data_IF_157730239447
#
_entry.id   IF_157730239447
#
_cell.length_a   1.000
_cell.length_b   1.000
_cell.length_c   1.000
_cell.angle_alpha   90.00
_cell.angle_beta   90.00
_cell.angle_gamma   90.00
#
_symmetry.space_group_name_H-M   'P 1'
#
loop_
_entity.id
_entity.type
_entity.pdbx_description
1 polymer ?
#
# COMPACT_ATOMS: atom_id res chain seq x y z
N UNK A 1 16.26 -19.38 33.25
CA UNK A 1 15.54 -18.57 32.22
C UNK A 1 13.94 -18.08 32.95
N UNK A 2 14.26 -16.75 32.83
CA UNK A 2 13.44 -15.59 33.56
C UNK A 2 11.61 -15.91 33.07
N UNK A 3 10.66 -16.82 33.64
CA UNK A 3 9.15 -17.09 32.97
C UNK A 3 9.15 -15.61 32.38
N UNK A 4 8.97 -14.54 33.52
CA UNK A 4 8.32 -13.09 32.64
C UNK A 4 8.92 -12.42 31.55
N UNK A 5 10.43 -12.62 31.36
CA UNK A 5 10.84 -12.38 30.36
C UNK A 5 10.68 -13.25 28.88
N UNK A 6 10.05 -14.59 29.32
CA UNK A 6 9.60 -15.22 27.98
C UNK A 6 8.24 -14.75 27.82
N UNK A 7 7.40 -14.35 28.70
CA UNK A 7 6.25 -14.23 28.32
C UNK A 7 5.96 -12.88 27.62
N UNK A 8 7.19 -11.68 27.87
CA UNK A 8 6.83 -10.49 27.37
C UNK A 8 7.18 -10.97 25.84
N UNK A 9 8.01 -11.48 25.74
CA UNK A 9 8.72 -11.74 24.31
C UNK A 9 7.21 -12.45 23.56
N UNK A 10 6.60 -13.21 23.61
CA UNK A 10 5.60 -13.83 23.21
C UNK A 10 4.19 -13.31 23.00
N UNK A 11 4.25 -11.92 23.77
CA UNK A 11 3.25 -10.91 23.34
C UNK A 11 3.84 -10.13 22.61
N UNK A 12 5.11 -9.60 22.90
CA UNK A 12 5.29 -8.37 21.78
C UNK A 12 5.69 -9.51 20.83
N UNK A 13 5.87 -10.56 20.49
CA UNK A 13 6.14 -11.06 18.99
C UNK A 13 4.49 -11.23 18.20
N UNK A 14 3.68 -11.69 19.23
CA UNK A 14 2.44 -12.07 18.85
C UNK A 14 1.54 -10.76 17.84
N UNK A 15 1.86 -9.40 18.93
CA UNK A 15 1.52 -8.22 18.60
C UNK A 15 2.02 -7.54 17.15
N UNK A 16 3.31 -8.04 17.21
CA UNK A 16 4.37 -7.17 16.13
C UNK A 16 3.50 -7.97 14.41
N UNK A 17 3.31 -9.05 15.01
CA UNK A 17 2.61 -10.14 13.64
C UNK A 17 1.14 -9.65 13.41
N UNK A 18 0.17 -9.42 14.03
CA UNK A 18 -0.96 -8.84 13.95
C UNK A 18 -0.94 -7.66 13.80
N UNK A 19 -0.26 -6.95 14.08
CA UNK A 19 -0.21 -5.18 13.47
C UNK A 19 0.34 -5.25 11.98
N UNK A 20 1.04 -6.19 11.79
CA UNK A 20 1.76 -6.63 10.42
C UNK A 20 0.51 -6.90 9.46
N UNK A 21 -0.11 -7.48 9.98
CA UNK A 21 -1.96 -8.36 9.23
C UNK A 21 -2.13 -7.49 9.28
N UNK A 22 -2.85 -6.36 10.13
CA UNK A 22 -3.45 -5.99 9.85
C UNK A 22 -3.38 -4.53 8.96
N UNK A 23 -1.88 -3.73 9.26
CA UNK A 23 -1.25 -2.95 8.27
C UNK A 23 -1.50 -2.98 7.03
N UNK A 24 -1.13 -4.50 6.29
CA UNK A 24 -1.28 -4.54 4.61
C UNK A 24 -3.16 -4.62 4.22
N UNK A 25 -3.88 -5.41 5.23
CA UNK A 25 -5.45 -5.22 5.04
C UNK A 25 -5.67 -3.64 4.96
N UNK A 26 -5.70 -2.48 5.72
CA UNK A 26 -5.36 -1.33 5.60
C UNK A 26 -5.17 -0.57 4.53
N UNK A 27 -3.88 -0.53 4.16
CA UNK A 27 -3.21 -0.22 3.55
C UNK A 27 -4.00 -0.90 1.91
N UNK A 28 -4.40 -2.07 1.60
CA UNK A 28 -5.04 -2.84 0.68
C UNK A 28 -6.69 -2.03 0.51
N UNK A 29 -7.07 -1.69 1.97
CA UNK A 29 -8.57 -0.75 1.98
C UNK A 29 -8.38 0.99 1.16
N UNK A 30 -7.29 1.55 1.85
CA UNK A 30 -6.49 2.83 1.16
C UNK A 30 -6.69 2.71 -0.08
N UNK A 31 -6.25 2.00 -0.71
CA UNK A 31 -5.54 1.74 -2.17
C UNK A 31 -6.98 1.79 -2.48
N UNK A 32 -8.15 1.20 -2.25
CA UNK A 32 -9.70 0.68 -3.16
C UNK A 32 -10.14 2.11 -2.77
N UNK A 33 -9.99 2.97 -1.78
CA UNK A 33 -10.76 3.64 -1.18
C UNK A 33 -9.92 4.85 -2.46
N UNK A 34 -8.65 5.42 -2.73
CA UNK A 34 -8.54 6.16 -3.81
C UNK A 34 -8.33 5.97 -5.03
N UNK A 35 -8.96 4.93 -5.44
CA UNK A 35 -9.06 4.52 -6.92
C UNK A 35 -10.93 4.90 -6.87
N UNK A 36 -11.17 4.59 -6.19
CA UNK A 36 -13.16 4.86 -6.04
C UNK A 36 -13.35 6.06 -5.58
N UNK A 37 -12.57 7.04 -5.01
CA UNK A 37 -12.43 8.52 -5.28
C UNK A 37 -11.98 8.60 -6.83
N UNK A 38 -11.14 8.47 -7.17
CA UNK A 38 -10.83 8.67 -8.67
C UNK A 38 -12.16 8.33 -9.87
N UNK A 39 -12.93 7.35 -9.86
CA UNK A 39 -13.71 6.77 -10.48
C UNK A 39 -14.97 7.88 -10.35
N UNK A 40 -15.54 8.86 -8.83
CA UNK A 40 -16.14 9.11 -8.54
C UNK A 40 -16.23 10.44 -9.43
N UNK A 41 -15.12 10.98 -10.12
CA UNK A 41 -15.16 12.01 -11.03
C UNK A 41 -15.46 11.57 -11.90
N UNK A 42 -15.79 10.50 -12.58
CA UNK A 42 -17.03 9.73 -14.00
C UNK A 42 -18.12 10.14 -13.73
N UNK A 43 -18.53 10.71 -14.82
CA UNK A 43 -20.28 10.92 -14.84
C UNK A 43 -20.79 10.08 -15.48
N UNK A 44 -20.04 9.14 -16.06
CA UNK A 44 -20.74 7.64 -16.42
C UNK A 44 -20.40 6.68 -15.54
N UNK A 45 -21.82 6.13 -15.04
CA UNK A 45 -21.80 4.87 -14.04
C UNK A 45 -21.52 3.82 -14.70
N UNK A 46 -21.56 3.67 -15.95
CA UNK A 46 -21.26 1.71 -16.68
C UNK A 46 -19.48 2.21 -16.36
N UNK A 47 -19.00 3.00 -16.84
CA UNK A 47 -17.32 3.22 -16.67
C UNK A 47 -16.51 3.38 -15.24
N UNK A 48 -18.07 3.74 -14.21
CA UNK A 48 -17.54 4.17 -12.52
C UNK A 48 -18.01 2.27 -12.35
N UNK A 49 -19.03 1.82 -13.17
CA UNK A 49 -18.71 0.06 -12.14
C UNK A 49 -18.01 -0.64 -12.58
N UNK A 50 -17.19 0.12 -14.22
CA UNK A 50 -15.96 -1.31 -14.67
C UNK A 50 -14.59 -1.14 -14.04
N UNK A 51 -14.74 0.44 -13.47
CA UNK A 51 -13.53 0.57 -12.86
C UNK A 51 -13.03 0.33 -11.35
N UNK A 52 -14.47 0.46 -10.69
CA UNK A 52 -14.42 0.27 -9.36
C UNK A 52 -14.17 -1.90 -9.32
N UNK A 53 -14.93 -2.67 -10.18
CA UNK A 53 -14.62 -4.13 -10.40
C UNK A 53 -13.22 -4.21 -10.66
N UNK A 54 -12.90 -3.52 -11.96
CA UNK A 54 -11.46 -3.65 -12.41
C UNK A 54 -10.37 -3.91 -11.42
N UNK A 55 -9.99 -2.23 -10.56
CA UNK A 55 -9.67 -2.08 -9.54
C UNK A 55 -9.51 -3.32 -8.63
N UNK A 56 -10.35 -3.98 -8.04
CA UNK A 56 -10.37 -5.16 -7.07
C UNK A 56 -10.30 -6.30 -7.69
N UNK A 57 -10.39 -6.12 -8.93
CA UNK A 57 -9.56 -7.47 -9.38
C UNK A 57 -7.93 -7.52 -9.89
N UNK A 58 -7.47 -6.46 -10.05
CA UNK A 58 -6.41 -6.12 -10.24
C UNK A 58 -5.07 -5.94 -9.23
N UNK A 59 -5.85 -5.28 -8.07
CA UNK A 59 -5.24 -5.43 -6.99
C UNK A 59 -5.06 -6.39 -6.08
N UNK A 60 -4.49 -7.39 -6.07
CA UNK A 60 -3.93 -8.70 -5.75
C UNK A 60 -3.40 -8.30 -4.39
N UNK A 61 -2.71 -7.69 -4.96
CA UNK A 61 -1.02 -7.44 -3.51
C UNK A 61 -0.99 -5.50 -3.74
N UNK A 62 -0.46 -5.28 -3.02
CA UNK A 62 -0.23 -3.94 -2.18
C UNK A 62 1.26 -3.29 -2.49
N UNK A 63 2.11 -4.50 -2.97
CA UNK A 63 3.86 -4.30 -3.29
C UNK A 63 3.79 -2.84 -4.39
N UNK A 64 5.28 -2.56 -4.35
CA UNK A 64 5.58 -1.17 -4.95
C UNK A 64 5.05 -1.72 -6.70
N UNK A 65 5.61 -2.81 -7.29
CA UNK A 65 5.75 -3.57 -8.36
C UNK A 65 4.07 -3.23 -9.06
N UNK A 66 3.80 -4.29 -8.21
CA UNK A 66 2.13 -4.43 -8.48
C UNK A 66 1.07 -3.12 -8.63
N UNK A 67 1.57 -2.06 -7.57
CA UNK A 67 1.03 -0.82 -7.40
C UNK A 67 0.48 -0.27 -8.78
N UNK A 68 2.60 0.02 -9.00
CA UNK A 68 3.05 0.33 -10.70
C UNK A 68 2.38 -0.40 -11.84
N UNK A 69 1.65 -1.20 -11.78
CA UNK A 69 1.45 -2.13 -13.08
C UNK A 69 -0.17 -1.54 -12.91
N UNK A 70 -0.50 -1.59 -11.95
CA UNK A 70 -2.16 -1.27 -11.75
C UNK A 70 -1.96 0.48 -12.23
N UNK A 71 -0.81 1.20 -11.97
CA UNK A 71 -0.88 2.74 -12.20
C UNK A 71 -0.78 2.79 -13.97
N UNK A 72 -0.40 1.94 -14.44
CA UNK A 72 0.21 1.84 -15.80
C UNK A 72 -0.88 2.02 -16.82
N UNK A 73 -2.03 0.99 -16.23
CA UNK A 73 -3.39 1.09 -16.70
C UNK A 73 -4.19 2.56 -17.08
N UNK A 74 -3.87 3.72 -15.98
CA UNK A 74 -3.92 4.90 -16.17
C UNK A 74 -3.20 5.93 -16.94
N UNK A 75 -2.09 5.36 -17.89
CA UNK A 75 -1.60 5.96 -18.61
C UNK A 75 -0.01 5.38 -17.83
N UNK A 76 0.64 5.85 -19.12
CA UNK A 76 2.92 5.73 -18.50
C UNK A 76 3.23 6.65 -17.87
N UNK A 77 2.47 7.87 -17.86
CA UNK A 77 2.93 9.27 -16.81
C UNK A 77 2.72 8.85 -15.28
N UNK A 78 1.53 8.41 -15.37
CA UNK A 78 0.85 8.15 -13.52
C UNK A 78 1.79 7.44 -13.27
N UNK A 79 2.18 5.73 -13.51
CA UNK A 79 2.95 5.23 -13.12
C UNK A 79 4.27 6.00 -12.92
N UNK A 80 4.95 6.60 -13.57
CA UNK A 80 6.11 7.31 -14.09
C UNK A 80 6.44 8.16 -12.34
N UNK A 81 5.25 9.17 -12.42
CA UNK A 81 4.55 9.95 -11.22
C UNK A 81 5.43 9.29 -9.75
N UNK A 82 4.34 7.95 -9.91
CA UNK A 82 4.69 7.45 -8.20
C UNK A 82 5.82 6.46 -7.99
N UNK A 83 6.53 6.27 -9.17
CA UNK A 83 7.96 6.07 -8.71
C UNK A 83 8.82 7.12 -8.47
N UNK A 84 8.57 7.87 -9.04
CA UNK A 84 9.54 9.36 -8.82
C UNK A 84 9.48 9.86 -7.54
N UNK A 85 8.19 9.82 -6.89
CA UNK A 85 7.61 10.27 -5.73
C UNK A 85 8.65 9.40 -4.34
N UNK A 86 8.94 8.19 -4.94
CA UNK A 86 9.20 7.41 -3.52
C UNK A 86 10.89 7.11 -3.47
N UNK A 87 11.51 7.18 -2.39
CA UNK A 87 12.61 7.48 -2.25
C UNK A 87 12.95 5.93 -1.91
N UNK A 88 14.35 5.19 -2.36
CA UNK A 88 14.26 3.73 -2.59
C UNK A 88 14.19 3.20 -1.22
N UNK A 89 14.67 3.66 -0.13
CA UNK A 89 14.67 3.28 1.33
C UNK A 89 13.28 2.89 1.83
N UNK A 90 12.37 4.10 1.72
CA UNK A 90 10.83 3.79 1.87
C UNK A 90 10.32 1.97 0.97
N UNK A 91 10.91 2.59 -0.54
CA UNK A 91 10.41 1.26 -0.89
C UNK A 91 10.87 0.05 -0.63
N UNK A 92 11.70 0.54 0.09
CA UNK A 92 12.83 -1.49 0.64
C UNK A 92 12.58 -1.65 1.56
N UNK A 93 11.80 -0.52 2.84
CA UNK A 93 10.89 -0.32 4.21
C UNK A 93 9.64 -1.74 4.21
N UNK A 94 9.06 -0.80 3.04
CA UNK A 94 7.88 -1.23 3.02
C UNK A 94 7.60 -2.93 2.24
N UNK A 95 8.10 -3.20 1.00
CA UNK A 95 8.50 -4.62 0.62
C UNK A 95 8.89 -5.49 1.10
N UNK A 96 9.75 -4.83 2.49
CA UNK A 96 10.22 -5.68 3.38
C UNK A 96 9.13 -6.24 4.36
N UNK A 97 7.95 -5.45 4.73
CA UNK A 97 7.37 -5.35 5.83
C UNK A 97 6.26 -6.36 5.27
N UNK A 98 6.12 -6.33 3.42
CA UNK A 98 4.94 -7.58 2.83
C UNK A 98 5.72 -8.80 2.88
N UNK A 99 7.16 -8.87 2.69
CA UNK A 99 7.74 -10.31 2.53
C UNK A 99 7.12 -10.75 4.21
N UNK A 100 7.52 -9.97 4.81
CA UNK A 100 7.38 -10.44 6.57
C UNK A 100 5.94 -11.13 6.98
N UNK A 101 4.95 -10.32 6.14
CA UNK A 101 3.49 -10.64 6.01
C UNK A 101 2.93 -11.80 5.75
N UNK A 102 3.84 -12.11 4.33
CA UNK A 102 4.04 -13.34 3.70
C UNK A 102 4.10 -14.44 4.51
N UNK A 103 5.52 -14.43 5.41
CA UNK A 103 6.21 -15.30 6.40
C UNK A 103 5.16 -15.72 7.48
N UNK A 104 4.79 -14.67 7.82
CA UNK A 104 4.03 -15.21 8.79
C UNK A 104 2.64 -15.66 8.20
N UNK A 105 2.14 -15.30 7.07
CA UNK A 105 0.84 -16.40 6.51
C UNK A 105 1.25 -18.01 6.07
N UNK A 106 2.84 -18.00 5.47
CA UNK A 106 3.06 -19.34 5.23
C UNK A 106 3.69 -20.07 6.22
N UNK A 107 4.48 -19.45 7.38
CA UNK A 107 5.17 -19.78 8.06
C UNK A 107 4.45 -20.12 9.98
N UNK A 108 3.66 -19.38 9.74
CA UNK A 108 3.02 -18.75 10.93
C UNK A 108 3.96 -17.49 12.13
N UNK A 109 5.27 -17.56 11.66
CA UNK A 109 5.95 -16.25 12.46
C UNK A 109 6.76 -15.29 11.45
N UNK A 110 7.34 -14.36 12.12
CA UNK A 110 8.16 -13.43 12.10
C UNK A 110 8.85 -12.80 12.75
N UNK A 111 10.12 -12.29 12.52
CA UNK A 111 11.26 -11.27 13.64
C UNK A 111 10.74 -10.40 13.63
N UNK A 112 9.57 -9.75 13.02
CA UNK A 112 8.78 -7.70 13.33
C UNK A 112 9.20 -7.67 14.60
N UNK A 113 9.82 -6.20 14.77
CA UNK A 113 9.76 -5.44 15.96
C UNK A 113 9.08 -4.69 16.05
N UNK A 114 8.47 -4.05 17.09
CA UNK A 114 7.84 -2.30 17.46
C UNK A 114 8.27 -1.71 16.96
N UNK A 115 10.04 -1.63 16.78
CA UNK A 115 10.78 -0.32 16.29
C UNK A 115 10.45 -0.62 14.82
N UNK A 116 10.55 -1.43 14.03
CA UNK A 116 10.36 -1.41 12.71
C UNK A 116 9.41 -1.22 12.37
N UNK A 117 8.16 -1.70 12.67
CA UNK A 117 6.51 -1.48 12.79
C UNK A 117 6.30 -0.18 12.69
N UNK A 118 6.75 1.03 13.34
CA UNK A 118 6.96 2.59 13.53
C UNK A 118 7.53 3.36 11.99
N UNK A 119 8.77 2.60 11.79
CA UNK A 119 9.32 2.75 10.33
C UNK A 119 8.40 2.43 8.85
N UNK A 120 7.55 1.11 9.36
CA UNK A 120 7.32 0.33 8.09
C UNK A 120 5.72 1.46 8.18
N UNK A 121 5.09 1.93 9.41
CA UNK A 121 3.68 2.55 9.28
C UNK A 121 3.70 3.66 7.89
N UNK A 122 4.85 4.70 8.78
CA UNK A 122 5.36 5.26 8.05
C UNK A 122 5.62 5.62 6.06
N UNK A 123 6.30 4.23 5.93
CA UNK A 123 6.49 4.33 4.63
C UNK A 123 5.80 3.67 3.79
N UNK A 124 4.43 3.13 4.54
CA UNK A 124 3.27 2.84 3.69
C UNK A 124 2.33 3.96 3.67
N UNK A 125 2.31 4.93 4.70
CA UNK A 125 1.84 6.50 4.34
C UNK A 125 2.36 7.38 3.25
N UNK A 126 3.99 7.07 3.14
CA UNK A 126 4.68 7.73 2.16
C UNK A 126 3.82 6.98 0.45
N UNK A 127 3.89 5.60 0.74
CA UNK A 127 3.23 4.86 -0.69
C UNK A 127 1.91 5.27 -0.71
N UNK A 128 1.28 5.52 0.40
CA UNK A 128 -0.24 6.03 -0.40
C UNK A 128 -0.21 7.09 -0.54
N UNK A 129 0.11 8.20 -0.08
CA UNK A 129 0.30 9.58 -0.11
C UNK A 129 1.01 9.77 -1.88
N UNK A 130 1.75 9.13 -2.00
CA UNK A 130 2.54 8.92 -3.62
C UNK A 130 1.49 8.08 -4.32
N UNK A 131 0.48 7.30 -4.08
CA UNK A 131 -0.14 6.92 -5.12
C UNK A 131 -1.42 7.61 -5.00
N UNK A 132 -2.28 8.65 -4.46
CA UNK A 132 -2.84 9.19 -3.91
C UNK A 132 -3.04 10.34 -5.40
N UNK A 133 -1.17 10.83 -4.83
CA UNK A 133 -0.66 12.21 -6.09
C UNK A 133 -0.72 11.40 -7.51
N UNK A 134 -0.34 10.59 -7.09
CA UNK A 134 0.10 9.96 -8.61
C UNK A 134 -1.55 10.31 -9.42
N UNK A 135 -2.46 9.74 -9.23
CA UNK A 135 -4.14 9.75 -9.99
C UNK A 135 -4.68 11.14 -9.68
N UNK A 136 -4.41 11.83 -8.94
CA UNK A 136 -5.08 13.21 -8.55
C UNK A 136 -5.10 13.77 -10.20
N UNK A 137 -5.80 14.57 -10.25
CA UNK A 137 -5.61 15.16 -11.82
C UNK A 137 -4.82 16.19 -11.99
N UNK A 138 -3.89 16.24 -12.67
CA UNK A 138 -3.76 17.37 -12.78
C UNK A 138 -4.38 18.48 -13.95
N UNK A 139 -4.72 19.35 -13.10
CA UNK A 139 -5.40 20.63 -13.61
C UNK A 139 -4.37 20.91 -14.83
N UNK A 140 -4.50 20.52 -16.37
CA UNK A 140 -3.96 21.23 -17.50
C UNK A 140 -3.98 22.66 -17.87
N UNK A 141 -3.70 23.44 -17.13
CA UNK A 141 -4.14 24.83 -17.31
C UNK A 141 -4.21 25.36 -18.68
N UNK A 142 -5.72 25.34 -19.89
CA UNK A 142 -5.70 25.18 -20.70
C UNK A 142 -4.90 26.81 -21.11
N UNK A 143 -3.76 26.00 -21.59
CA UNK A 143 -3.20 27.40 -22.93
C UNK A 143 -4.18 27.64 -23.73
N UNK A 144 -4.37 29.11 -23.44
CA UNK A 144 -5.17 30.07 -24.67
C UNK A 144 -4.61 29.72 -25.70
N UNK A 145 -5.71 29.68 -27.15
CA UNK A 145 -5.40 29.57 -28.23
C UNK A 145 -4.64 30.66 -29.02
#
# INVERSE_FOLDING_TARGET
MDAHRDVDFAISSYLTQHILILLSAEVQQEIYKIAEERSEAISDDSIKAFMSSTTKQLIRSVGKKDLAKYLAYFGGSIKDRFNEALGDRSITIYNSALDKRHEIAHKGTSNATFSELAEIIQCADEVLLALANAVKRIEVAEGTG
#
